data_IF_626524050359
#
_entry.id   IF_626524050359
#
_cell.length_a   1.000
_cell.length_b   1.000
_cell.length_c   1.000
_cell.angle_alpha   90.00
_cell.angle_beta   90.00
_cell.angle_gamma   90.00
#
_symmetry.space_group_name_H-M   'P 1'
#
loop_
_entity.id
_entity.type
_entity.pdbx_description
1 polymer ?
#
# COMPACT_ATOMS: atom_id res chain seq x y z
N UNK A 1 12.05 15.30 19.98
CA UNK A 1 11.23 14.51 18.58
C UNK A 1 12.94 14.51 17.58
N UNK A 2 12.86 12.63 17.87
CA UNK A 2 14.23 12.12 16.77
C UNK A 2 13.72 12.89 15.75
N UNK A 3 14.77 13.00 15.05
CA UNK A 3 14.55 13.39 13.61
C UNK A 3 14.62 11.82 13.11
N UNK A 4 13.79 11.45 12.05
CA UNK A 4 14.01 10.48 11.41
C UNK A 4 14.93 10.35 10.16
N UNK A 5 16.33 10.20 10.63
CA UNK A 5 17.36 9.40 9.78
C UNK A 5 17.01 8.84 8.58
N UNK A 6 15.67 9.12 7.55
CA UNK A 6 15.02 8.21 6.68
C UNK A 6 16.11 7.64 5.72
N UNK A 7 16.35 6.65 5.81
CA UNK A 7 17.84 6.36 5.20
C UNK A 7 17.03 6.70 3.62
N UNK A 8 17.77 6.92 2.25
CA UNK A 8 18.07 6.94 0.97
C UNK A 8 17.45 5.72 0.51
N UNK A 9 17.84 4.84 0.73
CA UNK A 9 17.26 3.53 0.16
C UNK A 9 15.77 2.90 0.37
N UNK A 10 15.66 3.67 1.68
CA UNK A 10 13.88 2.90 1.58
C UNK A 10 13.36 4.13 1.10
N UNK A 11 13.54 5.51 0.81
CA UNK A 11 12.82 6.21 0.20
C UNK A 11 12.63 5.72 -1.53
N UNK A 12 13.74 5.08 -1.77
CA UNK A 12 14.08 5.12 -3.07
C UNK A 12 13.35 3.61 -3.29
N UNK A 13 13.41 2.80 -2.35
CA UNK A 13 12.37 1.41 -2.43
C UNK A 13 11.16 1.64 -2.42
N UNK A 14 10.03 2.69 -1.65
CA UNK A 14 9.09 3.14 -1.57
C UNK A 14 8.51 3.97 -2.89
N UNK A 15 9.51 4.64 -3.27
CA UNK A 15 9.26 5.36 -4.88
C UNK A 15 8.87 4.46 -5.36
N UNK A 16 10.04 3.63 -5.81
CA UNK A 16 9.91 2.47 -7.17
C UNK A 16 8.41 1.62 -6.68
N UNK A 17 7.97 1.38 -5.62
CA UNK A 17 6.95 0.40 -5.65
C UNK A 17 5.54 1.49 -5.85
N UNK A 18 5.75 2.73 -5.04
CA UNK A 18 4.55 3.51 -5.97
C UNK A 18 4.73 3.92 -7.37
N UNK A 19 5.48 3.79 -7.91
CA UNK A 19 5.33 3.82 -9.37
C UNK A 19 5.29 2.80 -10.00
N UNK A 20 5.72 1.39 -9.54
CA UNK A 20 5.12 0.13 -10.56
C UNK A 20 4.02 -0.37 -10.41
N UNK A 21 3.37 0.17 -8.58
CA UNK A 21 1.85 -0.18 -8.65
C UNK A 21 0.94 0.69 -9.15
N UNK A 22 0.80 2.09 -9.26
CA UNK A 22 0.30 3.30 -10.26
C UNK A 22 0.59 3.00 -11.65
N UNK A 23 1.81 2.61 -12.39
CA UNK A 23 2.16 2.57 -13.66
C UNK A 23 1.14 0.94 -14.27
N UNK A 24 1.22 0.10 -13.26
CA UNK A 24 0.71 -0.96 -13.60
C UNK A 24 -1.09 -1.54 -13.47
N UNK A 25 -1.69 -0.59 -12.07
CA UNK A 25 -3.25 -0.42 -12.19
C UNK A 25 -3.30 1.04 -11.70
N UNK A 26 -4.33 1.59 -12.51
CA UNK A 26 -4.61 3.20 -12.66
C UNK A 26 -5.37 3.43 -11.18
N UNK A 27 -5.50 4.53 -10.81
CA UNK A 27 -6.44 4.51 -9.49
C UNK A 27 -7.92 4.23 -9.53
N UNK A 28 -8.41 4.40 -10.43
CA UNK A 28 -9.67 4.29 -10.54
C UNK A 28 -10.32 2.79 -10.36
N UNK A 29 -9.00 1.75 -11.34
CA UNK A 29 -9.07 0.32 -11.43
C UNK A 29 -8.98 -0.34 -9.69
N UNK A 30 -7.66 0.70 -9.03
CA UNK A 30 -7.76 0.19 -7.85
C UNK A 30 -9.16 0.53 -6.76
N UNK A 31 -9.79 1.87 -7.39
CA UNK A 31 -11.16 1.82 -6.52
C UNK A 31 -12.25 0.94 -6.84
N UNK A 32 -12.32 0.40 -8.00
CA UNK A 32 -13.37 -0.24 -8.19
C UNK A 32 -12.87 -1.78 -8.23
N UNK A 33 -11.64 -2.35 -8.00
CA UNK A 33 -11.87 -3.18 -7.43
C UNK A 33 -11.74 -3.17 -5.57
N UNK A 34 -11.95 -2.51 -5.08
CA UNK A 34 -12.18 -2.24 -3.46
C UNK A 34 -13.45 -2.36 -3.47
N UNK A 35 -14.61 -1.20 -4.22
CA UNK A 35 -16.10 -1.48 -4.00
C UNK A 35 -16.38 -3.21 -4.05
N UNK A 36 -15.75 -3.02 -5.49
CA UNK A 36 -16.25 -4.73 -6.12
C UNK A 36 -16.30 -6.15 -4.74
N UNK A 37 -14.92 -5.62 -3.67
CA UNK A 37 -14.20 -6.60 -2.61
C UNK A 37 -14.73 -5.92 -1.43
N UNK A 38 -15.58 -4.96 -1.02
CA UNK A 38 -15.90 -4.49 0.11
C UNK A 38 -15.27 -5.25 1.18
N UNK A 39 -15.98 -6.59 1.25
CA UNK A 39 -15.85 -7.29 2.19
C UNK A 39 -14.60 -8.26 2.36
N UNK A 40 -13.62 -7.78 1.65
CA UNK A 40 -12.43 -8.58 1.90
C UNK A 40 -11.53 -7.94 1.60
N UNK A 41 -10.51 -8.54 2.64
CA UNK A 41 -8.93 -7.35 2.79
C UNK A 41 -8.39 -7.48 1.68
N UNK A 42 -7.38 -6.37 1.43
CA UNK A 42 -6.67 -6.25 -0.19
C UNK A 42 -5.38 -5.59 0.59
N UNK A 43 -4.50 -6.17 -0.37
CA UNK A 43 -2.88 -6.53 -0.01
C UNK A 43 -2.33 -5.34 -0.94
N UNK A 44 -1.24 -4.66 -0.72
CA UNK A 44 -0.34 -4.22 -2.09
C UNK A 44 0.72 -5.06 -1.72
N UNK A 45 1.81 -6.33 -2.23
CA UNK A 45 2.38 -7.02 -2.47
C UNK A 45 3.50 -7.09 -3.08
N UNK A 46 4.98 -6.81 -2.48
CA UNK A 46 6.09 -6.41 -3.18
C UNK A 46 7.06 -7.32 -2.11
N UNK A 47 8.35 -7.11 -2.81
CA UNK A 47 10.07 -7.46 -2.14
C UNK A 47 11.02 -6.62 -1.92
N UNK A 48 11.60 -6.24 -1.22
CA UNK A 48 12.71 -4.69 -0.69
C UNK A 48 13.67 -5.26 -2.13
N UNK A 49 13.79 -6.19 -2.19
CA UNK A 49 15.10 -6.73 -3.33
C UNK A 49 14.76 -6.67 -4.64
N UNK A 50 13.22 -6.52 -4.98
CA UNK A 50 12.49 -6.44 -6.13
C UNK A 50 11.16 -5.30 -6.09
N UNK A 51 11.53 -3.95 -5.47
CA UNK A 51 10.52 -3.32 -5.09
C UNK A 51 9.55 -3.05 -6.72
N UNK A 52 10.02 -3.31 -7.93
CA UNK A 52 9.29 -2.66 -8.81
C UNK A 52 8.24 -4.03 -9.60
N UNK A 53 8.90 -5.20 -8.67
CA UNK A 53 7.23 -6.38 -8.66
C UNK A 53 6.24 -6.09 -7.83
N UNK A 54 5.03 -5.52 -8.36
CA UNK A 54 4.51 -5.01 -7.13
C UNK A 54 2.57 -5.80 -7.99
N UNK A 55 1.76 -6.63 -7.05
CA UNK A 55 0.70 -6.76 -7.08
C UNK A 55 -0.36 -6.24 -6.18
N UNK A 56 -1.55 -7.04 -6.40
CA UNK A 56 -2.82 -6.29 -5.56
C UNK A 56 -3.22 -7.81 -5.64
N UNK A 57 -3.36 -7.71 -3.86
CA UNK A 57 -3.91 -9.35 -3.64
C UNK A 57 -5.61 -9.11 -3.09
N UNK A 58 -6.48 -9.88 -3.94
CA UNK A 58 -7.64 -9.53 -2.36
C UNK A 58 -7.45 -11.06 -1.37
N UNK A 59 -7.51 -10.64 -0.15
CA UNK A 59 -7.48 -11.88 0.80
C UNK A 59 -8.76 -12.65 0.98
N UNK A 60 -9.64 -13.09 0.45
CA UNK A 60 -11.26 -13.99 0.97
C UNK A 60 -10.81 -14.70 1.76
N UNK A 61 -9.69 -15.00 2.40
CA UNK A 61 -10.17 -16.54 3.57
C UNK A 61 -9.20 -15.76 4.60
N UNK A 62 -8.37 -14.75 4.90
CA UNK A 62 -8.05 -14.31 6.19
C UNK A 62 -7.06 -14.57 6.29
N UNK A 63 -6.25 -15.05 5.42
CA UNK A 63 -4.94 -15.83 5.47
C UNK A 63 -3.92 -14.97 5.71
N UNK A 64 -4.08 -13.83 5.08
CA UNK A 64 -2.73 -12.37 4.84
C UNK A 64 -2.95 -11.40 6.04
N UNK A 65 -1.79 -11.36 6.73
CA UNK A 65 -1.39 -10.21 7.19
C UNK A 65 -0.48 -9.44 6.73
N UNK A 66 -0.29 -8.40 7.65
CA UNK A 66 0.07 -7.12 7.40
C UNK A 66 1.86 -7.43 7.40
N UNK A 67 2.80 -7.08 6.35
CA UNK A 67 4.36 -7.45 7.08
C UNK A 67 5.39 -6.58 6.29
N UNK A 68 6.34 -6.10 6.85
CA UNK A 68 7.07 -4.98 6.53
C UNK A 68 8.40 -5.28 6.10
N UNK A 69 8.99 -6.77 6.80
CA UNK A 69 10.19 -7.14 6.36
C UNK A 69 10.61 -7.07 4.92
N UNK A 70 11.72 -8.54 4.48
CA UNK A 70 11.89 -8.48 2.82
C UNK A 70 10.47 -8.75 2.09
N UNK A 71 9.57 -9.74 2.92
CA UNK A 71 8.11 -9.43 2.04
C UNK A 71 7.86 -8.24 2.00
N UNK A 72 7.15 -7.41 1.64
CA UNK A 72 6.06 -6.92 2.23
C UNK A 72 4.85 -6.87 1.55
N UNK A 73 3.82 -6.63 2.43
CA UNK A 73 2.14 -6.93 2.41
C UNK A 73 1.41 -5.78 3.51
N UNK A 74 1.24 -4.87 2.39
CA UNK A 74 0.74 -3.43 3.00
C UNK A 74 -0.74 -3.35 2.48
N UNK A 75 -1.81 -2.68 3.74
CA UNK A 75 -2.97 -3.00 3.47
C UNK A 75 -3.34 -1.67 2.79
N UNK A 76 -4.70 -2.04 1.93
CA UNK A 76 -4.89 -0.54 1.10
C UNK A 76 -6.10 -0.19 1.95
N UNK A 77 -6.48 1.08 1.89
CA UNK A 77 -6.38 2.14 2.84
C UNK A 77 -8.40 1.96 2.28
N UNK A 78 -9.15 1.47 2.66
CA UNK A 78 -10.88 0.50 2.15
C UNK A 78 -11.47 2.15 2.02
N UNK A 79 -10.88 2.72 3.22
CA UNK A 79 -12.33 4.34 3.92
C UNK A 79 -12.41 4.83 3.22
N UNK A 80 -11.56 5.22 2.49
CA UNK A 80 -11.26 6.61 1.60
C UNK A 80 -11.87 5.80 -0.11
N UNK A 81 -11.72 4.73 -0.25
CA UNK A 81 -12.52 4.34 -1.42
C UNK A 81 -14.00 4.69 -1.94
N UNK A 82 -14.71 3.83 -1.01
CA UNK A 82 -16.34 3.55 -0.64
C UNK A 82 -17.22 4.56 -0.65
N UNK A 83 -16.93 5.85 0.35
CA UNK A 83 -17.44 7.09 0.33
C UNK A 83 -17.24 8.19 -0.30
N UNK A 84 -17.85 8.52 -1.81
CA UNK A 84 -17.53 9.05 -2.60
C UNK A 84 -15.68 9.74 -2.43
N UNK A 85 -15.50 8.78 -4.03
CA UNK A 85 -13.67 8.62 -3.58
C UNK A 85 -13.01 10.33 -4.12
N UNK A 86 -12.37 11.04 -3.08
CA UNK A 86 -11.35 12.18 -3.81
C UNK A 86 -10.11 10.96 -4.32
N UNK A 87 -9.90 10.80 -5.43
CA UNK A 87 -9.07 10.18 -6.07
C UNK A 87 -7.52 10.41 -5.71
N UNK A 88 -7.31 12.12 -5.22
CA UNK A 88 -6.14 12.61 -4.98
C UNK A 88 -5.73 11.79 -3.89
N UNK A 89 -6.74 12.49 -2.74
CA UNK A 89 -6.59 12.02 -1.00
C UNK A 89 -6.29 10.30 -1.32
N UNK A 90 -7.48 9.61 -2.25
CA UNK A 90 -6.88 8.32 -1.84
C UNK A 90 -5.62 7.59 -2.48
N UNK A 91 -5.01 8.13 -3.48
CA UNK A 91 -4.08 8.26 -4.33
C UNK A 91 -2.57 8.55 -2.90
N UNK A 92 -3.12 9.61 -2.37
CA UNK A 92 -1.64 9.95 -1.13
C UNK A 92 -2.16 9.17 -0.19
N UNK A 93 -3.21 8.61 0.29
CA UNK A 93 -2.76 7.94 1.54
C UNK A 93 -2.72 6.26 0.81
N UNK A 94 -2.85 5.81 -0.06
CA UNK A 94 -2.23 4.59 -0.74
C UNK A 94 -0.54 4.82 -0.49
N UNK A 95 -0.04 5.70 -1.25
CA UNK A 95 1.43 6.49 -1.00
C UNK A 95 1.77 6.37 0.63
N UNK A 96 0.99 7.23 1.04
CA UNK A 96 1.42 7.19 2.58
C UNK A 96 1.89 5.59 3.50
N UNK A 97 0.93 4.65 3.62
CA UNK A 97 1.10 3.41 3.53
C UNK A 97 2.18 2.78 3.30
N UNK A 98 2.57 2.99 2.04
CA UNK A 98 3.47 2.74 1.20
C UNK A 98 4.89 3.17 2.06
N UNK A 99 5.14 4.11 1.92
CA UNK A 99 6.34 4.62 2.92
C UNK A 99 6.06 4.06 3.67
N UNK A 100 4.97 4.15 5.05
CA UNK A 100 5.36 3.94 6.07
C UNK A 100 5.26 2.36 6.43
N UNK A 101 5.28 1.60 5.32
CA UNK A 101 5.21 -0.34 5.13
C UNK A 101 6.82 -0.23 5.12
N UNK A 102 7.47 0.57 4.48
CA UNK A 102 8.96 0.28 3.43
C UNK A 102 9.50 0.76 4.92
N UNK A 103 9.11 2.15 5.72
CA UNK A 103 9.83 2.37 7.02
C UNK A 103 9.72 1.67 8.85
N UNK A 104 8.83 0.38 7.90
CA UNK A 104 8.67 -0.29 9.37
C UNK A 104 7.79 -0.08 10.22
N UNK A 105 6.99 0.85 9.88
CA UNK A 105 5.83 1.24 10.64
C UNK A 105 5.40 0.11 11.35
N UNK A 106 4.38 0.16 12.68
CA UNK A 106 3.56 -0.58 12.78
C UNK A 106 2.29 -0.87 12.30
N UNK A 107 1.31 -1.28 12.12
CA UNK A 107 0.01 -1.87 10.97
C UNK A 107 -0.80 -0.83 11.79
N UNK A 108 -0.70 -1.07 12.88
CA UNK A 108 -1.49 0.59 13.47
C UNK A 108 -1.38 1.83 13.07
N UNK A 109 -0.35 1.86 12.67
CA UNK A 109 0.05 3.36 12.24
C UNK A 109 -0.40 3.49 10.92
N UNK A 110 -0.49 2.15 9.92
CA UNK A 110 -1.44 2.66 8.26
C UNK A 110 -2.84 2.99 8.12
N UNK A 111 -3.06 3.93 8.03
CA UNK A 111 -4.79 3.99 7.63
C UNK A 111 -5.49 2.83 7.02
N UNK A 112 -6.30 2.68 7.45
CA UNK A 112 -7.19 1.74 6.99
C UNK A 112 -8.42 1.78 6.37
#
# INVERSE_FOLDING_TARGET
>A
MERLDVDLPQIKIAENICYALLNKYPIDYIIDLIKENKDCRIYITSSRDKPNEVDILVDKVGRYKYQCNEFLCIPIPKKFAVLEPDKRYFEATLKANIFLAVLKADEKELHQ
#
